data_IF_827237284222
#
_entry.id   IF_827237284222
#
_cell.length_a   1.000
_cell.length_b   1.000
_cell.length_c   1.000
_cell.angle_alpha   90.00
_cell.angle_beta   90.00
_cell.angle_gamma   90.00
#
_symmetry.space_group_name_H-M   'P 1'
#
loop_
_entity.id
_entity.type
_entity.pdbx_description
1 polymer ?
#
# COMPACT_ATOMS: atom_id res chain seq x y z
N UNK A 1 8.03 -46.94 25.99
CA UNK A 1 7.72 -45.27 25.57
C UNK A 1 6.18 -45.01 25.43
N UNK A 2 6.18 -44.06 26.67
CA UNK A 2 4.65 -43.97 26.94
C UNK A 2 3.82 -43.10 25.83
N UNK A 3 3.02 -43.64 25.06
CA UNK A 3 2.36 -42.64 24.06
C UNK A 3 1.34 -41.67 24.57
N UNK A 4 0.96 -40.74 25.18
CA UNK A 4 0.15 -39.63 25.20
C UNK A 4 -1.22 -40.15 25.13
N UNK A 5 -1.93 -39.95 25.91
CA UNK A 5 -3.50 -40.35 25.65
C UNK A 5 -3.98 -39.17 25.02
N UNK A 6 -5.22 -39.66 24.34
CA UNK A 6 -5.68 -38.69 23.15
C UNK A 6 -6.67 -37.28 23.73
N UNK A 7 -6.80 -38.07 25.15
CA UNK A 7 -6.52 -35.89 26.32
C UNK A 7 -5.44 -35.86 26.34
N UNK A 8 -4.19 -36.02 26.22
CA UNK A 8 -2.94 -35.39 26.59
C UNK A 8 -2.63 -34.37 25.42
N UNK A 9 -3.27 -35.32 24.46
CA UNK A 9 -2.81 -34.49 22.89
C UNK A 9 -4.02 -33.06 22.72
N UNK A 10 -4.98 -33.46 23.06
CA UNK A 10 -6.24 -31.91 23.08
C UNK A 10 -5.88 -31.17 23.70
N UNK A 11 -5.67 -31.37 25.68
CA UNK A 11 -5.31 -30.23 26.24
C UNK A 11 -3.82 -29.60 25.62
N UNK A 12 -3.18 -30.06 25.25
CA UNK A 12 -1.98 -29.24 24.44
C UNK A 12 -2.01 -28.70 23.17
N UNK A 13 -2.64 -29.00 22.33
CA UNK A 13 -3.31 -28.17 20.98
C UNK A 13 -4.05 -27.46 22.01
N UNK A 14 -4.79 -27.69 22.65
CA UNK A 14 -5.79 -26.03 23.27
C UNK A 14 -4.74 -25.37 23.97
N UNK A 15 -3.88 -25.69 24.88
CA UNK A 15 -2.83 -24.65 25.31
C UNK A 15 -2.15 -24.21 24.48
N UNK A 16 -1.54 -24.83 23.68
CA UNK A 16 -0.52 -23.91 22.65
C UNK A 16 -1.49 -22.92 21.68
N UNK A 17 -3.15 -23.35 21.48
CA UNK A 17 -3.90 -21.96 20.74
C UNK A 17 -4.14 -21.55 21.69
N UNK A 18 -3.69 -21.71 23.09
CA UNK A 18 -4.49 -20.37 23.71
C UNK A 18 -3.27 -19.37 23.94
N UNK A 19 -1.92 -19.59 24.58
CA UNK A 19 -1.13 -19.12 24.40
C UNK A 19 -0.50 -18.65 22.83
N UNK A 20 -0.70 -18.75 21.68
CA UNK A 20 -0.86 -18.32 20.63
C UNK A 20 -1.47 -17.00 20.67
N UNK A 21 -1.85 -16.70 20.92
CA UNK A 21 -3.27 -16.01 21.01
C UNK A 21 -2.23 -14.92 21.24
N UNK A 22 -1.75 -14.02 20.67
CA UNK A 22 -0.86 -12.71 20.57
C UNK A 22 -1.65 -11.74 21.27
N UNK A 23 -1.95 -10.90 22.02
CA UNK A 23 -2.50 -9.64 22.37
C UNK A 23 -2.05 -8.51 21.90
N UNK A 24 -3.02 -7.45 20.52
CA UNK A 24 -2.76 -6.65 19.72
C UNK A 24 -2.43 -5.94 21.03
N UNK A 25 -0.92 -5.44 21.11
CA UNK A 25 -0.49 -3.99 21.57
C UNK A 25 -1.15 -2.91 21.32
N UNK A 26 -1.38 -2.38 22.42
CA UNK A 26 -2.22 -0.72 22.47
C UNK A 26 -1.64 0.15 21.53
N UNK A 27 -1.68 0.90 20.39
CA UNK A 27 -1.20 1.63 19.90
C UNK A 27 -0.85 2.86 20.56
N UNK A 28 0.22 3.67 21.22
CA UNK A 28 0.59 4.58 21.41
C UNK A 28 0.50 5.79 21.35
N UNK A 29 0.34 5.58 19.83
CA UNK A 29 1.03 6.69 18.46
C UNK A 29 -0.38 6.71 17.32
N UNK A 30 -1.29 7.14 17.15
CA UNK A 30 -2.38 6.78 16.21
C UNK A 30 -1.91 6.43 15.14
N UNK A 31 -0.97 7.84 14.63
CA UNK A 31 -0.41 8.15 13.16
C UNK A 31 1.01 8.86 13.62
N UNK A 32 2.11 8.59 12.85
CA UNK A 32 3.47 9.35 12.77
C UNK A 32 3.03 10.68 12.08
N UNK A 33 4.01 11.81 12.98
CA UNK A 33 3.60 13.38 12.52
C UNK A 33 4.03 13.12 10.78
N UNK A 34 5.03 12.30 10.07
CA UNK A 34 5.55 12.66 8.79
C UNK A 34 4.23 12.45 8.20
N UNK A 35 3.69 11.00 8.28
CA UNK A 35 2.34 10.29 7.13
C UNK A 35 1.55 11.37 7.33
N UNK A 36 1.04 12.66 8.48
CA UNK A 36 0.28 13.51 8.17
C UNK A 36 0.52 14.85 7.83
N UNK A 37 2.03 14.61 6.96
CA UNK A 37 2.57 15.73 6.16
C UNK A 37 2.56 15.32 4.93
N UNK A 38 1.78 14.20 4.56
CA UNK A 38 2.14 13.42 3.61
C UNK A 38 2.04 13.94 1.95
N UNK A 39 1.09 15.13 2.08
CA UNK A 39 1.16 16.14 1.05
C UNK A 39 2.48 17.28 0.56
N UNK A 40 3.59 17.06 1.73
CA UNK A 40 4.76 17.46 1.67
C UNK A 40 6.35 16.42 0.71
N UNK A 41 6.11 15.30 1.44
CA UNK A 41 6.81 14.46 1.05
C UNK A 41 6.40 13.53 -0.18
N UNK A 42 4.92 13.85 -0.59
CA UNK A 42 4.37 12.88 -1.60
C UNK A 42 5.44 12.98 -2.91
N UNK A 43 5.06 11.71 -3.70
CA UNK A 43 6.20 11.51 -5.06
C UNK A 43 5.35 12.42 -5.62
N UNK A 44 4.14 12.76 -5.73
CA UNK A 44 3.37 13.59 -6.85
C UNK A 44 4.30 14.87 -7.14
N UNK A 45 5.01 15.48 -6.26
CA UNK A 45 5.63 16.77 -6.12
C UNK A 45 6.36 16.63 -7.03
N UNK A 46 7.71 15.20 -6.92
CA UNK A 46 8.70 14.83 -7.76
C UNK A 46 7.98 14.47 -9.41
N UNK A 47 6.76 13.50 -9.21
CA UNK A 47 6.40 13.52 -10.78
C UNK A 47 5.95 14.47 -11.79
N UNK A 48 5.55 15.76 -10.85
CA UNK A 48 5.12 17.11 -11.44
C UNK A 48 6.26 17.84 -12.11
N UNK A 49 7.57 17.24 -10.92
CA UNK A 49 8.65 18.02 -11.29
C UNK A 49 8.84 17.40 -12.50
N UNK A 50 9.11 16.08 -12.69
CA UNK A 50 9.53 15.43 -13.88
C UNK A 50 8.98 15.70 -14.61
N UNK A 51 7.63 15.98 -14.70
CA UNK A 51 7.09 15.98 -16.44
C UNK A 51 7.41 17.41 -16.76
N UNK A 52 7.96 18.37 -16.02
CA UNK A 52 8.51 19.93 -16.80
C UNK A 52 10.20 19.83 -17.07
N UNK A 53 11.01 18.82 -16.04
CA UNK A 53 11.99 19.41 -16.26
C UNK A 53 12.56 18.44 -17.07
N UNK A 54 12.40 16.99 -17.09
CA UNK A 54 13.15 15.58 -17.94
C UNK A 54 11.55 14.75 -18.20
N UNK A 55 10.96 14.53 -19.43
CA UNK A 55 9.87 13.56 -19.42
C UNK A 55 10.83 12.14 -19.83
N UNK A 56 12.38 12.10 -19.63
CA UNK A 56 12.64 10.83 -19.99
C UNK A 56 12.82 10.09 -18.88
N UNK A 57 13.11 10.55 -17.86
CA UNK A 57 12.92 10.24 -16.57
C UNK A 57 11.38 9.93 -15.56
N UNK A 58 10.67 10.97 -16.20
CA UNK A 58 9.81 10.60 -15.74
C UNK A 58 9.02 9.17 -16.59
N UNK A 59 9.03 8.93 -17.69
CA UNK A 59 9.25 7.53 -18.19
C UNK A 59 9.96 6.22 -17.56
N UNK A 60 10.92 6.65 -16.96
CA UNK A 60 11.80 5.75 -15.86
C UNK A 60 11.50 5.29 -14.94
N UNK A 61 11.21 6.77 -14.25
CA UNK A 61 10.20 6.69 -12.95
C UNK A 61 9.22 5.61 -12.85
N UNK A 62 7.90 6.07 -13.73
CA UNK A 62 6.38 5.67 -13.83
C UNK A 62 6.76 4.32 -15.16
N UNK A 63 7.48 4.13 -15.65
CA UNK A 63 7.72 3.15 -16.46
C UNK A 63 6.59 3.13 -17.62
N UNK A 64 5.50 4.68 -17.56
CA UNK A 64 4.51 4.80 -18.69
C UNK A 64 4.85 6.25 -18.89
N UNK A 65 4.33 6.61 -20.37
CA UNK A 65 4.42 8.14 -20.60
C UNK A 65 3.20 8.75 -19.98
N UNK A 66 3.73 10.59 -19.88
CA UNK A 66 2.37 10.94 -19.23
C UNK A 66 0.75 10.77 -19.56
N UNK A 67 1.02 10.91 -20.89
CA UNK A 67 -0.47 10.93 -21.39
C UNK A 67 -1.01 9.86 -21.46
N UNK A 68 -0.35 8.42 -21.13
CA UNK A 68 -1.00 7.29 -20.63
C UNK A 68 -1.63 7.31 -19.26
N UNK A 69 0.11 7.95 -18.56
CA UNK A 69 -0.33 7.65 -17.21
C UNK A 69 -2.05 8.48 -16.96
N UNK A 70 -1.87 9.76 -17.44
CA UNK A 70 -3.34 10.36 -17.26
C UNK A 70 -4.71 9.80 -17.66
N UNK A 71 -4.21 9.19 -18.91
CA UNK A 71 -6.12 8.59 -19.59
C UNK A 71 -5.88 7.24 -18.68
N UNK A 72 -5.21 6.43 -18.27
CA UNK A 72 -5.29 5.29 -17.47
C UNK A 72 -5.95 5.82 -16.24
N UNK A 73 -5.67 7.19 -15.54
CA UNK A 73 -5.93 7.62 -14.23
C UNK A 73 -7.58 7.86 -14.73
N UNK A 74 -8.09 8.57 -15.65
CA UNK A 74 -9.35 8.93 -15.90
C UNK A 74 -10.64 7.81 -16.03
N UNK A 75 -9.62 6.54 -16.62
CA UNK A 75 -10.68 5.56 -16.49
C UNK A 75 -10.92 4.66 -15.38
N UNK A 76 -9.87 5.14 -14.54
CA UNK A 76 -9.93 4.45 -13.28
C UNK A 76 -10.15 5.08 -11.93
N UNK A 77 -10.29 6.34 -12.38
CA UNK A 77 -10.05 7.37 -11.00
C UNK A 77 -11.42 7.14 -10.38
N UNK A 78 -12.84 7.05 -11.00
CA UNK A 78 -14.05 6.55 -10.27
C UNK A 78 -13.88 5.39 -9.13
N UNK A 79 -13.06 4.41 -8.93
CA UNK A 79 -13.05 3.58 -8.75
C UNK A 79 -11.67 3.18 -7.35
N UNK A 80 -10.68 4.40 -7.86
CA UNK A 80 -9.49 4.27 -6.95
C UNK A 80 -9.48 5.72 -6.19
N UNK A 81 -11.04 6.42 -6.79
CA UNK A 81 -10.83 7.68 -5.59
C UNK A 81 -11.38 7.67 -4.30
N UNK A 82 -10.35 7.90 -3.60
CA UNK A 82 -11.45 7.80 -1.68
C UNK A 82 -11.17 9.42 -1.26
N UNK A 83 -12.38 9.23 -0.31
CA UNK A 83 -12.69 10.42 0.11
C UNK A 83 -12.17 10.90 1.27
N UNK A 84 -11.96 12.06 1.49
CA UNK A 84 -11.21 12.56 2.64
C UNK A 84 -12.16 12.38 4.13
N UNK A 85 -11.38 12.05 5.24
CA UNK A 85 -11.93 11.97 6.61
C UNK A 85 -11.36 12.94 7.51
N UNK A 86 -12.25 13.12 8.45
CA UNK A 86 -12.53 14.54 9.39
C UNK A 86 -10.70 13.84 9.82
N UNK A 87 -10.57 12.41 9.80
CA UNK A 87 -8.97 12.35 10.99
C UNK A 87 -7.58 12.15 9.76
N UNK A 88 -8.02 12.03 8.46
CA UNK A 88 -6.95 11.79 7.60
C UNK A 88 -7.22 12.17 6.21
N UNK A 89 -6.24 12.97 5.52
CA UNK A 89 -6.41 13.03 4.14
C UNK A 89 -6.46 11.83 3.20
N UNK A 90 -7.58 11.26 2.56
CA UNK A 90 -7.14 9.94 1.49
C UNK A 90 -5.66 10.40 0.79
N UNK A 91 -5.09 9.05 0.24
CA UNK A 91 -4.08 9.12 -0.48
C UNK A 91 -5.28 9.14 -2.47
N UNK A 92 -4.61 10.21 -2.87
CA UNK A 92 -4.84 10.74 -4.45
C UNK A 92 -4.52 9.77 -5.21
N UNK A 93 -5.78 9.50 -6.28
CA UNK A 93 -6.30 8.85 -7.30
C UNK A 93 -5.02 9.08 -7.78
N UNK A 94 -4.05 10.12 -8.01
CA UNK A 94 -2.61 9.83 -8.77
C UNK A 94 -1.24 9.31 -8.03
N UNK A 95 -1.77 9.58 -6.15
CA UNK A 95 -0.79 8.45 -5.67
C UNK A 95 -1.11 7.39 -5.83
N UNK A 96 -2.07 6.88 -6.01
CA UNK A 96 -2.42 5.64 -6.26
C UNK A 96 -2.27 4.75 -7.39
N UNK A 97 -1.97 5.09 -8.39
CA UNK A 97 -1.69 4.91 -9.49
C UNK A 97 -0.49 5.22 -9.49
N UNK A 98 0.33 5.90 -9.49
CA UNK A 98 2.38 5.79 -9.17
C UNK A 98 2.17 4.76 -8.74
N UNK A 99 1.92 4.19 -7.23
CA UNK A 99 2.10 3.14 -6.59
C UNK A 99 1.81 1.83 -7.50
N UNK A 100 1.37 1.87 -8.31
CA UNK A 100 1.70 0.62 -9.09
C UNK A 100 3.34 0.35 -9.91
N UNK A 101 3.82 1.50 -10.06
CA UNK A 101 5.81 1.36 -10.33
C UNK A 101 6.13 0.11 -9.16
N UNK A 102 5.77 0.34 -8.05
CA UNK A 102 6.08 -0.98 -7.22
C UNK A 102 6.00 -2.62 -7.58
N UNK A 103 5.31 -2.57 -8.76
CA UNK A 103 4.94 -4.14 -8.70
C UNK A 103 5.58 -4.21 -9.89
N UNK A 104 5.85 -3.39 -11.25
CA UNK A 104 6.95 -3.36 -12.05
C UNK A 104 8.42 -3.71 -11.98
N UNK A 105 8.40 -3.28 -10.29
CA UNK A 105 10.07 -3.02 -9.83
C UNK A 105 9.89 -4.57 -8.37
N UNK A 106 10.27 -5.21 -9.08
CA UNK A 106 10.49 -6.36 -8.07
C UNK A 106 11.32 -6.57 -6.90
N UNK A 107 11.91 -5.74 -6.71
CA UNK A 107 13.18 -6.07 -5.93
C UNK A 107 13.44 -4.74 -5.02
N UNK A 108 13.25 -3.19 -5.12
CA UNK A 108 14.24 -2.30 -4.50
C UNK A 108 13.94 -1.34 -3.43
N UNK A 109 12.40 -0.75 -3.62
CA UNK A 109 11.93 -0.07 -2.55
C UNK A 109 10.70 -0.01 -2.06
N UNK A 110 10.07 -0.69 -1.46
CA UNK A 110 8.72 -0.68 -1.26
C UNK A 110 8.89 0.45 0.06
N UNK A 111 10.00 0.77 0.98
CA UNK A 111 10.45 1.73 1.60
C UNK A 111 10.56 2.98 1.91
N UNK A 112 10.88 3.05 -0.01
CA UNK A 112 10.37 4.78 -0.44
C UNK A 112 9.57 5.63 -0.45
N UNK A 113 8.13 4.70 -0.33
CA UNK A 113 7.53 5.86 -0.05
C UNK A 113 6.66 6.22 1.25
N UNK A 114 6.17 7.42 0.81
CA UNK A 114 5.26 8.00 2.49
C UNK A 114 4.13 7.35 2.53
N UNK A 115 3.77 6.11 1.68
CA UNK A 115 2.86 4.92 2.03
C UNK A 115 3.43 4.01 2.94
N UNK A 116 2.45 3.46 3.66
CA UNK A 116 2.32 2.13 4.60
C UNK A 116 2.53 1.42 3.81
N UNK A 117 3.01 0.44 3.82
CA UNK A 117 3.32 -1.01 3.21
C UNK A 117 1.82 -1.46 3.16
N UNK A 118 1.54 -1.59 4.02
CA UNK A 118 -0.06 -2.55 4.29
C UNK A 118 -1.23 -1.65 3.57
N UNK A 119 -1.21 -0.27 3.46
CA UNK A 119 -1.75 0.32 2.50
C UNK A 119 -1.59 0.30 1.57
N UNK A 120 -0.31 0.19 0.60
CA UNK A 120 0.31 0.15 -0.58
C UNK A 120 0.01 -1.25 -0.90
N UNK A 121 0.01 -2.37 0.55
CA UNK A 121 -0.41 -3.84 -0.42
C UNK A 121 -2.12 -3.51 -0.95
N UNK A 122 -2.84 -2.95 -0.04
CA UNK A 122 -4.48 -3.07 -0.67
C UNK A 122 -4.09 -1.93 -1.59
N UNK A 123 -3.57 -0.89 -1.62
CA UNK A 123 -3.81 -0.38 -3.15
C UNK A 123 -3.53 -1.17 -4.66
N UNK A 124 -2.58 -1.93 -4.25
CA UNK A 124 -2.00 -2.54 -4.86
C UNK A 124 -2.50 -3.49 -5.63
N UNK A 125 -3.79 -4.77 -4.62
CA UNK A 125 -4.13 -5.29 -4.95
C UNK A 125 -5.87 -4.30 -5.38
N UNK A 126 -6.32 -3.53 -5.09
CA UNK A 126 -7.52 -2.78 -5.28
C UNK A 126 -7.03 -2.83 -7.13
N UNK A 127 -6.42 -2.05 -7.16
CA UNK A 127 -6.04 -1.53 -8.58
C UNK A 127 -5.65 -2.25 -9.55
N UNK A 128 -4.70 -3.65 -9.49
CA UNK A 128 -4.40 -4.58 -10.21
C UNK A 128 -6.03 -5.48 -10.07
N UNK A 129 -7.14 -5.47 -9.17
CA UNK A 129 -8.46 -6.11 -9.34
C UNK A 129 -9.19 -5.28 -10.34
N UNK A 130 -9.23 -4.27 -10.81
CA UNK A 130 -9.52 -3.42 -11.90
C UNK A 130 -8.97 -3.37 -13.37
N UNK A 131 -7.73 -4.48 -13.58
CA UNK A 131 -7.28 -4.61 -14.87
C UNK A 131 -7.45 -5.75 -14.93
N UNK A 132 -7.19 -7.15 -13.68
CA UNK A 132 -7.78 -8.39 -13.97
C UNK A 132 -9.29 -8.95 -14.29
N UNK A 133 -10.24 -8.32 -13.67
CA UNK A 133 -12.02 -8.07 -13.34
C UNK A 133 -12.47 -7.87 -14.79
N UNK A 134 -12.85 -8.45 -16.09
CA UNK A 134 -13.68 -8.61 -16.33
C UNK A 134 -13.89 -10.12 -16.33
#
# INVERSE_FOLDING_TARGET
>A
MVHPSRKEIFTMSVTIGICLVKKKKRRKIWCKKWLMEKDKFSHISLIKELQISAPDDFFNYLRMNTDTFYALLEIIRPDIEKQDTRLRKAISAEDRLAALRFLATVTQTLNSTIISPQSLSEIILETCGLFTGN
#
